data_IF_165246746259
#
_entry.id   IF_165246746259
#
_cell.length_a   1.000
_cell.length_b   1.000
_cell.length_c   1.000
_cell.angle_alpha   90.00
_cell.angle_beta   90.00
_cell.angle_gamma   90.00
#
_symmetry.space_group_name_H-M   'P 1'
#
loop_
_entity.id
_entity.type
_entity.pdbx_description
1 polymer ?
#
# COMPACT_ATOMS: atom_id res chain seq x y z
N UNK A 1 -10.07 -27.94 42.74
CA UNK A 1 -11.16 -26.67 42.12
C UNK A 1 -10.67 -26.54 40.86
N UNK A 2 -11.32 -27.34 39.39
CA UNK A 2 -10.90 -27.04 38.33
C UNK A 2 -11.62 -25.72 37.80
N UNK A 3 -10.85 -24.80 37.30
CA UNK A 3 -11.80 -23.57 37.12
C UNK A 3 -11.88 -23.57 35.59
N UNK A 4 -13.22 -23.81 35.63
CA UNK A 4 -13.27 -23.87 33.72
C UNK A 4 -13.35 -22.64 33.32
N UNK A 5 -12.10 -22.72 32.53
CA UNK A 5 -12.48 -21.42 31.78
C UNK A 5 -13.37 -21.31 30.63
N UNK A 6 -14.54 -20.77 30.43
CA UNK A 6 -15.67 -20.06 29.46
C UNK A 6 -15.33 -19.83 28.61
N UNK A 7 -15.08 -21.02 27.56
CA UNK A 7 -14.71 -20.73 26.04
C UNK A 7 -15.23 -19.64 25.07
N UNK A 8 -16.78 -19.57 26.03
CA UNK A 8 -18.02 -18.16 25.73
C UNK A 8 -16.97 -16.73 26.01
N UNK A 9 -16.32 -16.58 26.92
CA UNK A 9 -16.14 -15.67 27.57
C UNK A 9 -14.73 -15.08 26.89
N UNK A 10 -14.07 -16.31 26.51
CA UNK A 10 -12.27 -15.98 25.56
C UNK A 10 -12.79 -15.59 24.54
N UNK A 11 -13.92 -16.15 23.43
CA UNK A 11 -14.51 -15.96 22.20
C UNK A 11 -14.95 -14.67 22.42
N UNK A 12 -15.88 -14.17 23.50
CA UNK A 12 -16.15 -12.73 23.53
C UNK A 12 -15.01 -11.47 23.61
N UNK A 13 -14.34 -11.98 24.18
CA UNK A 13 -12.98 -10.85 24.82
C UNK A 13 -12.01 -10.56 23.47
N UNK A 14 -11.92 -11.74 22.88
CA UNK A 14 -10.98 -12.34 21.38
C UNK A 14 -11.77 -10.94 20.21
N UNK A 15 -13.00 -11.25 20.50
CA UNK A 15 -13.53 -10.31 19.37
C UNK A 15 -13.62 -9.37 19.69
N UNK A 16 -13.71 -8.74 20.92
CA UNK A 16 -13.53 -6.95 20.90
C UNK A 16 -12.50 -6.68 21.12
N UNK A 17 -11.61 -7.62 21.61
CA UNK A 17 -10.10 -7.44 21.30
C UNK A 17 -9.66 -7.30 19.97
N UNK A 18 -10.37 -8.38 18.70
CA UNK A 18 -9.49 -9.01 17.85
C UNK A 18 -10.22 -7.54 16.38
N UNK A 19 -10.95 -7.04 16.78
CA UNK A 19 -12.05 -6.30 16.06
C UNK A 19 -10.65 -4.91 15.76
N UNK A 20 -10.64 -4.77 16.63
CA UNK A 20 -9.60 -3.41 16.30
C UNK A 20 -7.72 -4.13 15.42
N UNK A 21 -7.36 -4.92 15.52
CA UNK A 21 -6.71 -5.67 15.24
C UNK A 21 -6.80 -6.22 13.82
N UNK A 22 -8.27 -6.75 13.56
CA UNK A 22 -8.70 -6.87 12.02
C UNK A 22 -8.55 -5.98 11.45
N UNK A 23 -9.26 -4.20 11.99
CA UNK A 23 -9.13 -3.25 11.10
C UNK A 23 -7.84 -2.72 11.07
N UNK A 24 -6.46 -3.30 11.46
CA UNK A 24 -5.14 -2.87 11.50
C UNK A 24 -4.71 -3.59 10.35
N UNK A 25 -5.31 -5.05 9.69
CA UNK A 25 -4.59 -5.60 9.08
C UNK A 25 -5.30 -5.08 7.93
N UNK A 26 -6.19 -4.70 7.64
CA UNK A 26 -6.65 -3.66 6.27
C UNK A 26 -5.55 -2.52 5.98
N UNK A 27 -5.32 -1.95 7.40
CA UNK A 27 -4.58 -1.12 7.05
C UNK A 27 -2.91 -0.91 6.36
N UNK A 28 -2.56 -2.16 6.42
CA UNK A 28 -1.04 -2.56 6.16
C UNK A 28 -0.38 -2.45 4.40
N UNK A 29 -1.62 -2.09 3.54
CA UNK A 29 -0.99 -1.55 2.50
C UNK A 29 -0.98 -0.27 2.48
N UNK A 30 -0.06 0.39 2.69
CA UNK A 30 0.29 1.69 2.21
C UNK A 30 0.04 2.45 0.49
N UNK A 31 0.72 1.10 -0.06
CA UNK A 31 0.74 1.47 -1.62
C UNK A 31 -0.89 1.38 -2.25
N UNK A 32 -1.71 0.75 -1.78
CA UNK A 32 -2.91 0.46 -2.20
C UNK A 32 -3.68 1.36 -1.53
N UNK A 33 -3.82 2.17 -0.44
CA UNK A 33 -4.56 2.99 0.31
C UNK A 33 -3.98 4.58 0.51
N UNK A 34 -2.90 4.66 -0.06
CA UNK A 34 -2.64 6.12 -1.18
C UNK A 34 -3.49 6.27 -2.15
N UNK A 35 -3.35 7.96 -1.91
CA UNK A 35 -4.25 8.36 -2.83
C UNK A 35 -3.30 8.91 -4.43
N UNK A 36 -1.85 9.12 -4.04
CA UNK A 36 -1.01 9.21 -4.47
C UNK A 36 0.26 8.50 -4.59
N UNK A 37 1.08 7.67 -5.31
CA UNK A 37 2.59 7.16 -5.10
C UNK A 37 3.13 8.28 -5.99
N UNK A 38 4.46 8.34 -5.44
CA UNK A 38 5.58 9.03 -5.65
C UNK A 38 6.90 7.99 -6.31
N UNK A 39 6.83 8.20 -7.78
CA UNK A 39 7.86 7.41 -7.69
C UNK A 39 9.29 7.92 -8.61
N UNK A 40 10.11 7.18 -8.11
CA UNK A 40 11.84 7.72 -8.46
C UNK A 40 12.43 7.09 -9.96
N UNK A 41 12.51 7.43 -10.49
CA UNK A 41 12.99 6.64 -12.17
C UNK A 41 14.29 7.10 -12.32
N UNK A 42 15.11 5.94 -11.21
CA UNK A 42 16.47 6.10 -11.46
C UNK A 42 17.36 4.86 -13.02
N UNK A 43 17.79 5.71 -13.33
CA UNK A 43 18.12 5.28 -14.79
C UNK A 43 19.69 5.13 -14.77
N UNK A 44 20.34 4.83 -15.77
CA UNK A 44 22.47 4.57 -15.73
C UNK A 44 22.53 5.48 -17.26
N UNK A 45 21.62 6.39 -17.77
CA UNK A 45 21.70 7.08 -18.61
C UNK A 45 21.54 8.84 -17.95
N UNK A 46 22.27 9.98 -18.38
CA UNK A 46 21.95 11.04 -18.21
C UNK A 46 20.04 11.40 -18.51
N UNK A 47 19.62 12.17 -17.64
CA UNK A 47 18.55 13.66 -18.63
C UNK A 47 18.50 13.81 -19.53
N UNK A 48 17.33 13.78 -20.48
CA UNK A 48 17.12 13.74 -21.81
C UNK A 48 18.31 12.89 -23.04
N UNK A 49 18.91 11.80 -22.25
CA UNK A 49 19.94 10.96 -23.51
C UNK A 49 18.62 10.83 -24.88
N UNK A 50 18.91 10.94 -26.15
CA UNK A 50 18.61 10.77 -26.94
C UNK A 50 17.78 8.93 -27.28
N UNK A 51 16.31 8.81 -27.43
CA UNK A 51 16.03 7.51 -27.24
C UNK A 51 15.84 7.01 -25.87
N UNK A 52 16.50 6.54 -25.27
CA UNK A 52 16.88 6.13 -23.87
C UNK A 52 16.05 6.74 -22.63
N UNK A 53 16.49 8.19 -22.23
CA UNK A 53 15.89 9.11 -21.50
C UNK A 53 15.11 9.77 -22.02
N UNK A 54 14.81 10.08 -23.18
CA UNK A 54 13.38 10.87 -23.46
C UNK A 54 12.29 10.03 -23.85
N UNK A 55 12.71 8.63 -24.10
CA UNK A 55 11.73 7.55 -23.86
C UNK A 55 11.31 7.25 -22.31
N UNK A 56 12.07 7.64 -21.57
CA UNK A 56 11.67 7.46 -20.19
C UNK A 56 10.90 8.14 -19.51
N UNK A 57 10.60 9.68 -19.93
CA UNK A 57 9.79 10.99 -19.72
C UNK A 57 8.68 10.95 -20.12
N UNK A 58 8.88 10.40 -21.68
CA UNK A 58 7.37 10.19 -22.51
C UNK A 58 6.44 9.07 -21.73
N UNK A 59 7.69 8.16 -21.06
CA UNK A 59 6.39 7.08 -20.11
C UNK A 59 6.02 7.56 -18.92
N UNK A 60 6.96 8.44 -18.02
CA UNK A 60 6.16 8.98 -16.98
C UNK A 60 5.34 9.97 -17.09
N UNK A 61 5.20 10.81 -18.08
CA UNK A 61 3.95 11.90 -18.01
C UNK A 61 2.67 10.91 -18.86
N UNK A 62 3.10 9.77 -19.81
CA UNK A 62 1.57 9.20 -20.06
C UNK A 62 1.13 8.08 -18.64
N UNK A 63 2.16 7.73 -17.84
CA UNK A 63 1.40 7.49 -16.64
C UNK A 63 0.88 8.23 -15.65
N UNK A 64 1.48 9.24 -15.65
CA UNK A 64 0.81 10.41 -14.71
C UNK A 64 -0.74 10.63 -15.98
N UNK A 65 -0.79 10.81 -17.03
CA UNK A 65 -2.26 11.33 -17.81
C UNK A 65 -2.99 10.24 -17.64
N UNK A 66 -2.42 8.74 -18.02
CA UNK A 66 -3.66 7.73 -17.92
C UNK A 66 -4.39 7.20 -16.33
N UNK A 67 -3.20 7.91 -15.17
CA UNK A 67 -3.95 7.74 -13.77
C UNK A 67 -4.55 9.08 -13.17
N UNK A 68 -5.03 9.87 -14.12
CA UNK A 68 -5.31 11.10 -13.29
C UNK A 68 -4.65 11.86 -12.34
N UNK A 69 -3.00 11.64 -12.54
CA UNK A 69 -1.69 12.08 -11.45
C UNK A 69 -1.73 10.94 -10.70
N UNK A 70 -2.72 10.25 -9.99
CA UNK A 70 -2.11 9.12 -9.17
C UNK A 70 -0.74 8.43 -9.20
N UNK A 71 0.22 8.09 -9.98
CA UNK A 71 1.17 7.76 -10.23
C UNK A 71 2.10 9.03 -11.12
#
# INVERSE_FOLDING_TARGET
>A
MSKNIKRRDFLKKAAVGGAAVAASSTLAAPAIAADRVDIAMVATWPRDFPGLGTGAQRFAERLSTLSDGRF
#
